data_IF_587962528123
#
_entry.id   IF_587962528123
#
_cell.length_a   1.000
_cell.length_b   1.000
_cell.length_c   1.000
_cell.angle_alpha   90.00
_cell.angle_beta   90.00
_cell.angle_gamma   90.00
#
_symmetry.space_group_name_H-M   'P 1'
#
loop_
_entity.id
_entity.type
_entity.pdbx_description
1 polymer ?
#
# COMPACT_ATOMS: atom_id res chain seq x y z
N UNK A 1 11.22 11.79 -2.37
CA UNK A 1 11.18 10.97 -1.18
C UNK A 1 12.31 10.01 -1.30
N UNK A 2 12.66 9.19 -0.11
CA UNK A 2 13.59 8.98 0.06
C UNK A 2 13.04 7.17 -0.23
N UNK A 3 14.09 6.07 -0.09
CA UNK A 3 13.51 4.54 -0.38
C UNK A 3 12.70 4.31 1.38
N UNK A 4 13.54 4.95 2.51
CA UNK A 4 13.60 4.33 3.80
C UNK A 4 12.17 5.65 4.03
N UNK A 5 11.71 6.52 3.29
CA UNK A 5 10.04 6.91 3.40
C UNK A 5 9.02 5.97 2.64
N UNK A 6 9.13 5.70 1.36
CA UNK A 6 8.49 5.09 0.53
C UNK A 6 8.03 3.32 1.72
N UNK A 7 9.30 2.84 2.12
CA UNK A 7 8.96 1.36 2.83
C UNK A 7 8.29 1.72 4.31
N UNK A 8 8.33 2.99 4.72
CA UNK A 8 7.58 3.07 6.26
C UNK A 8 6.26 3.98 5.54
N UNK A 9 5.51 4.66 4.67
CA UNK A 9 4.37 4.70 4.22
C UNK A 9 3.77 3.21 3.77
N UNK A 10 4.26 2.49 3.08
CA UNK A 10 4.00 1.11 2.70
C UNK A 10 3.74 0.30 3.98
N UNK A 11 4.55 -0.09 4.98
CA UNK A 11 4.18 -0.54 6.00
C UNK A 11 2.93 0.04 6.50
N UNK A 12 3.02 1.29 6.92
CA UNK A 12 1.72 2.53 7.87
C UNK A 12 0.49 1.44 6.94
N UNK A 13 0.43 1.90 5.51
CA UNK A 13 -0.50 1.24 4.56
C UNK A 13 -1.20 0.21 5.02
N UNK A 14 -0.24 -0.98 5.12
CA UNK A 14 0.01 -2.38 4.73
C UNK A 14 -1.57 -2.53 6.60
N UNK A 15 -0.93 -1.64 7.85
CA UNK A 15 -1.15 -2.06 8.87
C UNK A 15 -2.68 -1.05 8.86
N UNK A 16 -3.03 0.02 7.83
CA UNK A 16 -4.52 0.67 8.52
C UNK A 16 -5.18 0.00 7.12
N UNK A 17 -4.80 -0.39 6.25
CA UNK A 17 -5.88 -1.59 4.95
C UNK A 17 -6.44 -2.63 5.88
N UNK A 18 -5.86 -3.28 6.71
CA UNK A 18 -5.71 -4.55 7.58
C UNK A 18 -6.94 -3.88 8.51
N UNK A 19 -6.66 -3.14 9.73
CA UNK A 19 -7.55 -2.65 9.94
C UNK A 19 -9.16 -2.13 9.41
N UNK A 20 -9.12 -1.31 8.37
CA UNK A 20 -10.38 -0.96 7.32
C UNK A 20 -10.62 -2.34 7.18
N UNK A 21 -10.57 -2.86 6.58
CA UNK A 21 -11.31 -4.50 6.01
C UNK A 21 -11.69 -4.96 7.13
N UNK A 22 -10.93 -5.01 8.58
CA UNK A 22 -11.57 -5.78 9.80
C UNK A 22 -12.66 -5.25 10.35
N UNK A 23 -12.61 -3.83 10.35
CA UNK A 23 -13.25 -2.96 10.70
C UNK A 23 -14.65 -2.88 9.99
N UNK A 24 -14.59 -3.07 8.52
CA UNK A 24 -15.72 -2.95 7.79
C UNK A 24 -16.46 -4.21 6.97
N UNK A 25 -15.62 -5.59 7.75
CA UNK A 25 -15.74 -6.81 7.48
C UNK A 25 -17.02 -7.40 6.77
N UNK A 26 -18.52 -6.74 7.21
CA UNK A 26 -20.15 -7.07 6.99
C UNK A 26 -20.46 -6.39 6.24
N UNK A 27 -19.91 -5.06 5.82
CA UNK A 27 -20.48 -3.82 4.95
C UNK A 27 -19.49 -3.75 3.50
N UNK A 28 -18.79 -4.39 3.83
CA UNK A 28 -17.73 -3.77 3.18
C UNK A 28 -17.32 -4.85 1.47
N UNK A 29 -17.85 -4.59 0.54
CA UNK A 29 -17.69 -4.73 -0.73
C UNK A 29 -16.65 -5.04 -1.93
N UNK A 30 -16.42 -5.89 -2.81
CA UNK A 30 -15.15 -5.91 -3.88
C UNK A 30 -15.14 -5.21 -4.35
N UNK A 31 -15.29 -4.11 -4.80
CA UNK A 31 -15.27 -3.03 -5.34
C UNK A 31 -14.27 -2.14 -4.33
N UNK A 32 -14.62 -2.39 -2.97
CA UNK A 32 -13.83 -1.48 -2.27
C UNK A 32 -12.11 -1.85 -1.73
N UNK A 33 -12.49 -3.44 -1.60
CA UNK A 33 -11.48 -4.15 -1.82
C UNK A 33 -10.48 -4.24 -2.92
N UNK A 34 -11.02 -3.70 -3.95
CA UNK A 34 -9.87 -3.76 -5.63
C UNK A 34 -9.23 -2.58 -5.26
N UNK A 35 -10.27 -1.40 -4.73
CA UNK A 35 -9.70 -0.25 -4.75
C UNK A 35 -8.35 -0.04 -3.72
N UNK A 36 -8.47 -0.68 -2.73
CA UNK A 36 -7.21 -0.69 -1.61
C UNK A 36 -6.20 -1.52 -2.19
N UNK A 37 -6.70 -2.93 -3.04
CA UNK A 37 -5.37 -3.37 -3.80
C UNK A 37 -4.94 -2.78 -4.80
N UNK A 38 -5.19 -1.97 -5.58
CA UNK A 38 -4.83 -1.11 -6.26
C UNK A 38 -3.70 -0.22 -5.60
N UNK A 39 -4.49 1.03 -4.63
CA UNK A 39 -3.11 1.34 -4.02
C UNK A 39 -1.82 0.85 -3.24
N UNK A 40 -2.23 -0.19 -2.92
CA UNK A 40 -1.14 -1.12 -2.37
C UNK A 40 -0.09 -1.37 -3.84
N UNK A 41 -0.69 -1.77 -4.76
CA UNK A 41 -0.08 -2.45 -5.90
C UNK A 41 1.07 -0.96 -6.25
N UNK A 42 0.26 0.19 -6.66
CA UNK A 42 0.99 1.46 -6.75
C UNK A 42 2.13 1.46 -6.00
N UNK A 43 1.85 1.53 -4.34
CA UNK A 43 3.03 2.26 -3.14
C UNK A 43 3.87 0.92 -3.54
N UNK A 44 3.68 -0.17 -3.74
CA UNK A 44 4.79 -1.25 -4.07
C UNK A 44 5.72 -0.98 -5.13
N UNK A 45 5.08 -0.82 -6.29
CA UNK A 45 5.41 0.35 -7.49
C UNK A 45 6.57 1.18 -7.48
N UNK A 46 6.26 2.14 -6.55
CA UNK A 46 6.89 3.01 -6.18
C UNK A 46 8.37 2.83 -5.69
N UNK A 47 7.89 1.90 -4.88
CA UNK A 47 9.09 1.60 -3.76
C UNK A 47 10.11 1.15 -4.84
N UNK A 48 9.82 0.06 -5.51
CA UNK A 48 10.62 -0.75 -6.56
C UNK A 48 11.00 0.45 -7.68
N UNK A 49 10.92 1.43 -7.73
CA UNK A 49 10.99 2.24 -8.67
C UNK A 49 12.49 3.33 -8.08
N UNK A 50 12.02 3.33 -7.35
CA UNK A 50 13.35 4.28 -6.39
C UNK A 50 14.73 3.18 -6.07
N UNK A 51 14.14 2.31 -5.56
CA UNK A 51 15.31 0.97 -5.77
C UNK A 51 16.03 0.81 -6.71
N UNK A 52 15.42 0.87 -8.00
CA UNK A 52 16.19 0.46 -9.23
C UNK A 52 17.09 2.00 -9.35
N UNK A 53 16.52 3.44 -9.20
CA UNK A 53 17.70 4.65 -9.04
C UNK A 53 18.47 4.74 -8.48
N UNK A 54 17.96 3.87 -6.86
CA UNK A 54 19.61 4.22 -6.42
C UNK A 54 20.86 3.39 -6.47
N UNK A 55 20.09 2.21 -7.41
CA UNK A 55 21.53 0.88 -7.82
C UNK A 55 22.23 1.42 -8.91
N UNK A 56 21.93 2.81 -9.20
CA UNK A 56 23.26 3.48 -10.43
C UNK A 56 23.97 3.98 -9.74
#
# INVERSE_FOLDING_TARGET
MTEEMMQEILEDWHSWKYDIVELNNSTWNTRDQSKLDMITAILEEQLQLQKAIKRR
#
